data_IF_905175513449
#
_entry.id   IF_905175513449
#
_cell.length_a   1.000
_cell.length_b   1.000
_cell.length_c   1.000
_cell.angle_alpha   90.00
_cell.angle_beta   90.00
_cell.angle_gamma   90.00
#
_symmetry.space_group_name_H-M   'P 1'
#
loop_
_entity.id
_entity.type
_entity.pdbx_description
1 polymer ?
#
# COMPACT_ATOMS: atom_id res chain seq x y z
N UNK A 1 3.82 -0.61 11.48
CA UNK A 1 2.59 -1.78 11.17
C UNK A 1 2.82 -3.14 10.43
N UNK A 2 2.72 -4.17 10.77
CA UNK A 2 2.84 -5.11 9.64
C UNK A 2 1.60 -5.76 9.28
N UNK A 3 1.10 -6.58 8.37
CA UNK A 3 0.17 -6.84 7.76
C UNK A 3 0.54 -8.64 7.18
N UNK A 4 -0.06 -9.16 7.45
CA UNK A 4 -0.34 -10.87 6.21
C UNK A 4 -1.42 -10.36 5.28
N UNK A 5 -0.79 -10.59 3.78
CA UNK A 5 -1.77 -10.16 2.89
C UNK A 5 -1.44 -11.27 2.00
N UNK A 6 -2.75 -11.42 1.48
CA UNK A 6 -2.75 -12.79 -0.11
C UNK A 6 -2.56 -11.76 -1.27
N UNK A 7 -1.49 -11.47 -2.16
CA UNK A 7 -2.16 -10.74 -2.97
C UNK A 7 -3.45 -11.09 -4.23
N UNK A 8 -4.19 -11.93 -3.88
CA UNK A 8 -5.06 -12.48 -4.94
C UNK A 8 -5.90 -13.62 -3.45
N UNK A 9 -7.30 -12.67 -4.19
CA UNK A 9 -8.38 -13.23 -3.64
C UNK A 9 -9.42 -13.67 -4.35
N UNK A 10 -10.07 -14.62 -3.91
CA UNK A 10 -11.43 -15.19 -5.30
C UNK A 10 -10.94 -14.82 -6.62
N UNK A 11 -9.56 -15.47 -7.09
CA UNK A 11 -9.39 -14.45 -8.61
C UNK A 11 -9.05 -13.35 -8.93
N UNK A 12 -9.51 -12.86 -7.51
CA UNK A 12 -9.43 -10.91 -7.69
C UNK A 12 -7.72 -10.85 -7.44
N UNK A 13 -7.59 -9.35 -8.50
CA UNK A 13 -6.31 -8.93 -8.17
C UNK A 13 -6.13 -8.10 -6.90
N UNK A 14 -5.46 -7.82 -5.33
CA UNK A 14 -5.82 -7.08 -4.99
C UNK A 14 -5.15 -5.68 -5.22
N UNK A 15 -6.05 -4.68 -5.27
CA UNK A 15 -4.76 -3.45 -4.98
C UNK A 15 -4.62 -2.67 -3.92
N UNK A 16 -3.66 -1.86 -4.07
CA UNK A 16 -2.91 -1.04 -2.87
C UNK A 16 -4.27 -0.43 -1.76
N UNK A 17 -5.44 0.19 -2.97
CA UNK A 17 -6.62 0.62 -1.95
C UNK A 17 -7.08 -0.96 -0.95
N UNK A 18 -7.25 -1.86 -1.59
CA UNK A 18 -7.77 -3.32 -0.79
C UNK A 18 -6.67 -3.22 0.32
N UNK A 19 -5.72 -3.06 0.09
CA UNK A 19 -4.69 -3.16 1.71
C UNK A 19 -4.51 -2.24 2.51
N UNK A 20 -5.08 -0.72 1.99
CA UNK A 20 -5.16 -0.02 3.15
C UNK A 20 -6.53 0.01 4.07
N UNK A 21 -7.36 -0.30 3.34
CA UNK A 21 -8.87 -0.90 3.85
C UNK A 21 -8.83 -1.89 4.68
N UNK A 22 -7.81 -3.31 4.35
CA UNK A 22 -7.86 -4.47 5.07
C UNK A 22 -7.53 -3.64 6.30
N UNK A 23 -6.24 -3.37 6.47
CA UNK A 23 -5.25 -2.99 7.57
C UNK A 23 -6.39 -1.99 7.92
N UNK A 24 -7.73 -1.52 7.89
CA UNK A 24 -8.66 -0.67 9.25
C UNK A 24 -8.02 0.81 9.43
N UNK A 25 -6.94 1.44 8.55
CA UNK A 25 -6.23 1.97 9.15
C UNK A 25 -6.98 3.60 8.02
N UNK A 26 -7.76 4.19 8.87
CA UNK A 26 -9.14 5.34 8.88
C UNK A 26 -7.76 6.62 8.52
N UNK A 27 -6.83 6.82 7.27
CA UNK A 27 -5.71 7.30 6.85
C UNK A 27 -6.80 9.02 6.83
N UNK A 28 -7.72 8.96 5.68
CA UNK A 28 -8.77 9.94 5.63
C UNK A 28 -9.37 11.07 6.60
N UNK A 29 -9.15 9.99 7.88
CA UNK A 29 -9.81 10.97 9.41
C UNK A 29 -8.38 11.95 9.54
N UNK A 30 -7.69 11.94 8.72
CA UNK A 30 -6.31 13.12 8.96
C UNK A 30 -6.15 13.96 7.56
N UNK A 31 -6.74 13.80 6.78
CA UNK A 31 -6.56 14.48 5.88
C UNK A 31 -6.33 13.70 4.32
N UNK A 32 -6.15 14.85 3.33
CA UNK A 32 -5.83 14.09 1.84
C UNK A 32 -3.95 13.60 2.40
N UNK A 33 -4.21 11.97 2.09
CA UNK A 33 -2.63 11.59 2.40
C UNK A 33 -1.94 10.85 0.71
N UNK A 34 -1.29 10.70 0.38
CA UNK A 34 0.03 9.64 -0.86
C UNK A 34 0.52 8.57 -0.09
N UNK A 35 0.21 7.65 -0.74
CA UNK A 35 1.28 6.44 -0.42
C UNK A 35 2.51 6.57 -1.04
N UNK A 36 3.88 6.34 -0.61
CA UNK A 36 4.95 6.62 -0.71
C UNK A 36 5.87 5.25 -0.92
N UNK A 37 6.86 5.02 -1.47
CA UNK A 37 7.98 3.74 -1.86
C UNK A 37 8.75 4.11 -2.22
N UNK A 38 10.05 3.37 -2.03
CA UNK A 38 11.21 3.99 -2.53
C UNK A 38 11.31 5.82 -2.91
N UNK A 39 10.64 6.31 -2.16
CA UNK A 39 10.73 7.92 -2.66
C UNK A 39 9.59 8.27 -3.81
N UNK A 40 8.72 7.41 -4.29
CA UNK A 40 7.71 8.19 -5.22
C UNK A 40 6.42 7.77 -4.88
N UNK A 41 5.87 7.94 -5.56
CA UNK A 41 4.32 8.31 -4.96
C UNK A 41 3.53 7.09 -5.55
N UNK A 42 2.98 6.35 -4.95
CA UNK A 42 1.84 4.73 -5.48
C UNK A 42 0.20 5.35 -6.00
N UNK A 43 -0.18 5.43 -7.14
CA UNK A 43 -1.52 4.90 -6.68
C UNK A 43 -2.21 3.70 -6.51
N UNK A 44 -3.57 4.20 -5.87
CA UNK A 44 -4.12 3.26 -4.84
C UNK A 44 -4.59 1.88 -5.47
N UNK A 45 -4.91 2.27 -7.01
CA UNK A 45 -5.25 0.99 -8.14
C UNK A 45 -4.01 0.28 -8.84
N UNK A 46 -2.69 0.44 -7.90
CA UNK A 46 -1.68 -0.43 -8.10
C UNK A 46 -2.00 -1.41 -7.67
N UNK A 47 -1.21 -3.31 -8.29
CA UNK A 47 -2.27 -4.44 -8.18
C UNK A 47 -0.51 -4.99 -6.71
N UNK A 48 -1.14 -5.26 -5.80
CA UNK A 48 -0.36 -5.98 -4.68
C UNK A 48 0.73 -6.62 -5.23
N UNK A 49 0.30 -7.46 -6.37
CA UNK A 49 1.34 -8.40 -6.58
C UNK A 49 2.65 -7.83 -6.56
N UNK A 50 1.84 -6.77 -8.06
CA UNK A 50 3.61 -5.92 -8.98
C UNK A 50 4.62 -5.40 -8.30
N UNK A 51 3.34 -4.79 -6.92
CA UNK A 51 4.60 -4.02 -6.25
C UNK A 51 5.02 -5.13 -5.10
N UNK A 52 4.66 -6.22 -4.59
CA UNK A 52 5.61 -7.12 -4.05
C UNK A 52 6.73 -7.07 -4.53
N UNK A 53 6.30 -7.56 -6.10
CA UNK A 53 7.53 -8.10 -7.19
C UNK A 53 8.96 -7.16 -7.17
N UNK A 54 8.17 -6.02 -7.58
CA UNK A 54 9.19 -4.80 -8.27
C UNK A 54 9.66 -3.76 -7.09
N UNK A 55 8.92 -3.44 -6.07
CA UNK A 55 9.08 -2.41 -4.59
C UNK A 55 9.66 -3.09 -3.66
N UNK A 56 9.67 -4.22 -3.81
CA UNK A 56 10.46 -5.00 -2.48
C UNK A 56 11.84 -4.40 -1.65
N UNK A 57 11.87 -4.50 -0.89
CA UNK A 57 13.37 -3.92 -0.54
C UNK A 57 14.35 -5.15 -0.43
N UNK A 58 15.44 -5.52 -0.62
CA UNK A 58 16.45 -6.59 -0.46
C UNK A 58 15.75 -7.44 1.08
N UNK A 59 15.59 -6.91 2.08
CA UNK A 59 14.91 -8.11 3.25
C UNK A 59 13.25 -8.91 2.74
N UNK A 60 13.02 -8.68 1.30
CA UNK A 60 11.34 -8.93 1.08
C UNK A 60 10.21 -8.71 1.61
N UNK A 61 10.61 -7.56 2.03
CA UNK A 61 9.51 -6.73 2.87
C UNK A 61 9.03 -5.46 1.66
N UNK A 62 7.73 -5.60 1.86
CA UNK A 62 7.02 -3.51 1.25
C UNK A 62 6.89 -2.66 2.40
N UNK A 63 7.77 -1.99 2.51
CA UNK A 63 7.54 -0.97 3.22
C UNK A 63 7.21 0.54 2.57
N UNK A 64 6.02 0.36 3.02
CA UNK A 64 4.76 1.88 2.68
C UNK A 64 4.86 2.78 3.67
N UNK A 65 5.08 4.01 3.16
CA UNK A 65 4.91 4.98 3.84
C UNK A 65 3.80 5.89 3.47
N UNK A 66 3.48 6.47 4.43
CA UNK A 66 1.95 7.60 4.29
C UNK A 66 2.39 8.81 4.44
N UNK A 67 2.55 9.43 3.54
CA UNK A 67 2.79 10.83 3.88
C UNK A 67 1.11 11.97 3.61
N UNK A 68 0.77 12.11 4.72
CA UNK A 68 -0.11 13.19 4.68
C UNK A 68 0.52 14.46 4.13
N UNK A 69 -0.35 15.50 3.10
CA UNK A 69 0.31 16.62 2.89
C UNK A 69 0.01 17.75 4.03
N UNK A 70 1.42 18.40 4.26
CA UNK A 70 0.69 19.46 5.37
C UNK A 70 -0.24 20.65 5.09
N UNK A 71 -1.01 21.10 5.74
CA UNK A 71 -2.34 21.95 5.28
C UNK A 71 -1.08 23.49 5.06
#
# INVERSE_FOLDING_TARGET
MQYLVKSIENEKRLTLEDLLQRANLNFESKGPFQVVVHGIDLPLETPLQWISEHLSYPDNFLHLCIRYSSP
#
